data_IF_611283958781
#
_entry.id   IF_611283958781
#
_cell.length_a   1.000
_cell.length_b   1.000
_cell.length_c   1.000
_cell.angle_alpha   90.00
_cell.angle_beta   90.00
_cell.angle_gamma   90.00
#
_symmetry.space_group_name_H-M   'P 1'
#
loop_
_entity.id
_entity.type
_entity.pdbx_description
1 polymer ?
#
# COMPACT_ATOMS: atom_id res chain seq x y z
N UNK A 1 -10.00 -2.86 28.23
CA UNK A 1 -9.78 -3.08 26.74
C UNK A 1 -10.80 -1.37 26.64
N UNK A 2 -9.56 -0.12 26.06
CA UNK A 2 -10.13 1.45 25.51
C UNK A 2 -10.53 0.69 24.23
N UNK A 3 -11.85 1.21 24.46
CA UNK A 3 -12.63 1.65 23.00
C UNK A 3 -11.46 2.82 21.98
N UNK A 4 -11.13 2.43 21.12
CA UNK A 4 -10.39 3.53 19.92
C UNK A 4 -11.87 4.87 19.77
N UNK A 5 -11.60 5.92 20.28
CA UNK A 5 -12.54 6.74 19.85
C UNK A 5 -12.60 6.90 18.14
N UNK A 6 -14.07 6.85 18.00
CA UNK A 6 -14.71 6.84 16.79
C UNK A 6 -14.31 8.24 16.20
N UNK A 7 -13.80 8.28 15.03
CA UNK A 7 -13.02 9.79 14.13
C UNK A 7 -14.01 9.84 13.31
N UNK A 8 -14.11 11.38 12.91
CA UNK A 8 -15.21 11.82 12.28
C UNK A 8 -15.20 11.25 10.81
N UNK A 9 -15.84 10.64 10.34
CA UNK A 9 -15.69 10.45 8.86
C UNK A 9 -15.75 12.21 7.94
N UNK A 10 -14.57 12.21 7.39
CA UNK A 10 -14.84 13.89 6.96
C UNK A 10 -15.50 13.85 5.51
N UNK A 11 -16.62 15.07 5.10
CA UNK A 11 -17.16 14.86 4.20
C UNK A 11 -17.07 14.30 3.07
N UNK A 12 -17.56 13.42 2.76
CA UNK A 12 -17.15 12.58 1.53
C UNK A 12 -16.67 13.14 0.35
N UNK A 13 -17.75 14.37 0.09
CA UNK A 13 -18.28 14.80 -1.86
C UNK A 13 -17.09 16.14 -1.34
N UNK A 14 -17.02 16.60 -0.78
CA UNK A 14 -16.22 17.72 -0.67
C UNK A 14 -14.47 17.88 -0.65
N UNK A 15 -13.92 16.62 -0.28
CA UNK A 15 -12.47 16.33 0.07
C UNK A 15 -12.07 15.92 -1.46
N UNK A 16 -12.86 14.70 -2.43
CA UNK A 16 -12.47 14.53 -3.76
C UNK A 16 -12.01 15.16 -4.92
N UNK A 17 -12.49 16.66 -4.53
CA UNK A 17 -11.69 17.71 -5.43
C UNK A 17 -10.55 18.72 -4.93
N UNK A 18 -9.92 18.28 -3.70
CA UNK A 18 -9.34 19.46 -3.47
C UNK A 18 -7.56 18.49 -2.91
N UNK A 19 -7.88 17.33 -3.23
CA UNK A 19 -6.33 16.69 -3.25
C UNK A 19 -5.45 16.09 -4.19
N UNK A 20 -6.30 16.56 -5.37
CA UNK A 20 -5.27 16.47 -5.94
C UNK A 20 -4.84 15.05 -6.72
N UNK A 21 -5.11 13.89 -6.07
CA UNK A 21 -5.22 12.73 -5.97
C UNK A 21 -6.51 11.87 -7.01
N UNK A 22 -5.72 11.64 -8.41
CA UNK A 22 -6.49 10.65 -9.15
C UNK A 22 -6.78 9.25 -8.96
N UNK A 23 -6.52 8.92 -8.06
CA UNK A 23 -6.78 7.34 -7.86
C UNK A 23 -7.74 6.73 -6.48
N UNK A 24 -8.24 7.97 -5.86
CA UNK A 24 -9.14 7.52 -4.65
C UNK A 24 -10.49 7.01 -5.18
N UNK A 25 -10.08 5.88 -5.24
CA UNK A 25 -11.26 4.92 -5.39
C UNK A 25 -12.04 4.21 -4.21
N UNK A 26 -13.21 4.02 -4.27
CA UNK A 26 -13.86 3.05 -3.25
C UNK A 26 -13.23 1.84 -2.55
N UNK A 27 -12.50 0.89 -3.39
CA UNK A 27 -11.77 -0.15 -3.39
C UNK A 27 -10.42 0.39 -2.40
N UNK A 28 -9.72 1.40 -3.26
CA UNK A 28 -8.71 1.63 -2.61
C UNK A 28 -9.01 2.55 -0.98
N UNK A 29 -9.86 3.42 -0.79
CA UNK A 29 -10.21 3.35 0.66
C UNK A 29 -10.26 2.65 1.79
N UNK A 30 -11.22 1.51 0.65
CA UNK A 30 -11.92 0.13 1.96
C UNK A 30 -9.99 -1.16 1.97
N UNK A 31 -8.94 -0.85 0.82
CA UNK A 31 -7.77 -1.38 1.47
C UNK A 31 -6.97 -0.71 2.19
N UNK A 32 -7.49 0.86 2.53
CA UNK A 32 -6.40 1.34 3.42
C UNK A 32 -7.20 1.17 4.40
N UNK A 33 -8.59 1.02 5.03
CA UNK A 33 -9.23 1.27 6.33
C UNK A 33 -9.10 -0.65 7.07
N UNK A 34 -9.05 -1.20 5.78
CA UNK A 34 -8.44 -2.66 5.94
C UNK A 34 -7.03 -2.57 6.61
N UNK A 35 -5.91 -2.20 6.00
CA UNK A 35 -4.66 -1.79 6.55
C UNK A 35 -4.60 -1.27 7.88
N UNK A 36 -5.80 -0.47 8.36
CA UNK A 36 -5.59 -0.27 9.69
C UNK A 36 -6.04 -1.22 10.73
N UNK A 37 -6.94 -1.99 10.00
CA UNK A 37 -7.52 -3.14 11.17
C UNK A 37 -6.37 -3.98 11.28
N UNK A 38 -6.07 -4.55 9.85
CA UNK A 38 -4.65 -5.84 10.24
C UNK A 38 -3.44 -4.60 11.02
N UNK A 39 -3.34 -3.42 10.75
CA UNK A 39 -1.93 -3.02 11.90
C UNK A 39 -2.37 -3.50 13.17
N UNK A 40 -3.40 -3.55 13.91
CA UNK A 40 -3.78 -3.34 14.95
C UNK A 40 -3.52 -5.06 15.80
N UNK A 41 -3.85 -6.08 14.72
CA UNK A 41 -3.64 -7.33 14.70
C UNK A 41 -2.23 -7.71 14.74
N UNK A 42 -1.97 -7.02 13.75
CA UNK A 42 -0.64 -7.65 13.20
C UNK A 42 1.07 -7.46 13.89
N UNK A 43 1.01 -5.84 14.34
CA UNK A 43 2.06 -5.10 15.34
C UNK A 43 1.24 -6.00 16.70
N UNK A 44 0.83 -6.85 17.14
CA UNK A 44 0.74 -7.44 18.20
C UNK A 44 2.17 -7.87 19.20
N UNK A 45 3.21 -7.73 18.72
CA UNK A 45 5.12 -7.90 19.36
C UNK A 45 5.90 -7.13 19.21
N UNK A 46 6.53 -6.70 20.29
CA UNK A 46 7.40 -4.86 20.56
C UNK A 46 8.68 -5.38 19.53
N UNK A 47 9.23 -5.98 18.93
CA UNK A 47 10.27 -6.59 18.19
C UNK A 47 9.16 -6.23 16.59
N UNK A 48 8.31 -6.38 16.32
CA UNK A 48 7.62 -5.94 14.78
C UNK A 48 7.26 -4.64 15.26
N UNK A 49 6.82 -4.13 15.95
CA UNK A 49 6.57 -2.78 16.39
C UNK A 49 7.89 -1.98 16.41
N UNK A 50 8.92 -2.29 16.81
CA UNK A 50 10.39 -1.36 16.52
C UNK A 50 10.68 -1.18 15.21
N UNK A 51 10.81 -2.91 14.59
CA UNK A 51 10.79 -2.96 13.32
C UNK A 51 9.92 -1.81 12.33
N UNK A 52 8.69 -1.99 12.81
CA UNK A 52 7.69 -1.18 11.66
C UNK A 52 8.11 0.49 12.13
N UNK A 53 8.37 1.12 13.74
CA UNK A 53 8.79 2.11 13.52
C UNK A 53 9.98 2.54 12.58
N UNK A 54 11.06 1.65 12.79
CA UNK A 54 12.63 2.07 11.57
C UNK A 54 11.93 2.40 10.22
N UNK A 55 10.43 1.88 9.57
CA UNK A 55 10.48 1.66 8.34
C UNK A 55 9.54 3.48 8.11
N UNK A 56 8.80 3.29 9.06
CA UNK A 56 7.25 4.27 9.05
C UNK A 56 7.20 5.53 9.91
N UNK A 57 8.27 5.22 10.72
CA UNK A 57 8.44 6.39 11.60
C UNK A 57 7.90 5.88 13.30
N UNK A 58 7.98 7.14 14.25
CA UNK A 58 7.65 6.79 15.29
C UNK A 58 5.85 7.35 15.86
N UNK A 59 4.92 6.00 15.88
CA UNK A 59 3.56 6.06 15.86
C UNK A 59 3.87 6.80 16.90
N UNK A 60 3.86 7.15 17.97
CA UNK A 60 3.43 7.88 18.87
C UNK A 60 3.66 9.44 19.13
N UNK A 61 3.83 10.21 17.99
CA UNK A 61 3.84 11.25 17.34
C UNK A 61 2.41 11.29 17.98
N UNK A 62 2.00 12.71 18.53
CA UNK A 62 0.39 13.35 18.01
C UNK A 62 -0.28 13.27 16.53
N UNK A 63 -1.19 12.18 16.09
CA UNK A 63 -2.02 11.94 15.12
C UNK A 63 -2.91 13.14 14.82
N UNK A 64 -3.92 13.96 15.86
CA UNK A 64 -3.85 15.21 15.45
C UNK A 64 -2.86 16.12 15.16
N UNK A 65 -1.96 16.55 15.75
CA UNK A 65 -1.09 17.69 15.19
C UNK A 65 -0.44 17.13 14.20
N UNK A 66 0.07 15.99 13.62
CA UNK A 66 0.35 15.43 12.21
C UNK A 66 -0.37 15.65 11.61
N UNK A 67 -1.52 15.54 11.25
CA UNK A 67 -2.76 15.59 10.62
C UNK A 67 -3.66 17.20 10.61
N UNK A 68 -3.04 17.83 11.41
CA UNK A 68 -3.20 19.50 11.73
C UNK A 68 -2.33 20.05 10.88
N UNK A 69 -0.89 20.12 10.99
CA UNK A 69 0.15 19.97 10.44
C UNK A 69 0.08 19.63 8.19
N UNK A 70 -0.13 18.45 8.08
CA UNK A 70 -0.40 18.03 6.53
C UNK A 70 -1.21 18.85 6.17
N UNK A 71 -2.60 19.52 6.72
CA UNK A 71 -3.39 20.31 6.02
C UNK A 71 -2.95 21.63 5.90
N UNK A 72 -2.16 22.27 6.73
CA UNK A 72 -1.50 23.33 6.84
C UNK A 72 -0.40 23.88 6.11
N UNK A 73 0.58 22.83 5.54
CA UNK A 73 1.86 22.74 4.69
C UNK A 73 1.87 22.09 3.88
N UNK A 74 1.09 21.00 3.68
CA UNK A 74 1.13 19.77 2.56
C UNK A 74 2.22 18.48 3.17
N UNK A 75 2.29 17.69 2.14
CA UNK A 75 3.61 16.45 2.40
C UNK A 75 4.85 17.71 2.03
N UNK A 76 6.25 17.04 2.79
CA UNK A 76 7.63 18.05 2.28
C UNK A 76 7.80 17.40 0.87
N UNK A 77 8.55 18.49 0.59
CA UNK A 77 9.48 18.73 -0.44
C UNK A 77 10.27 16.82 -0.92
N UNK A 78 10.30 16.59 -2.13
CA UNK A 78 10.76 15.56 -2.36
C UNK A 78 10.10 14.32 -1.59
N UNK A 79 9.01 14.33 -1.27
CA UNK A 79 8.38 12.87 -0.39
C UNK A 79 8.30 11.75 -1.30
N UNK A 80 7.93 12.16 -2.65
CA UNK A 80 7.56 11.19 -3.09
C UNK A 80 8.75 9.85 -3.68
N UNK A 81 10.12 10.33 -2.82
CA UNK A 81 11.28 9.85 -3.07
C UNK A 81 11.17 8.42 -2.09
N UNK A 82 10.53 8.58 -0.98
CA UNK A 82 10.34 7.25 0.17
C UNK A 82 8.53 7.75 0.46
N UNK A 83 7.77 7.52 0.04
CA UNK A 83 6.19 7.15 0.06
C UNK A 83 5.59 7.09 -1.09
N UNK A 84 4.97 6.34 -0.44
CA UNK A 84 3.49 5.80 -1.89
C UNK A 84 2.97 6.94 -2.29
N UNK A 85 2.05 7.73 -1.40
CA UNK A 85 1.42 8.74 -1.38
C UNK A 85 1.41 10.03 -0.64
N UNK A 86 1.24 11.31 -1.09
CA UNK A 86 1.38 12.59 -0.17
C UNK A 86 0.61 12.15 0.74
N UNK A 87 -0.62 11.43 1.40
CA UNK A 87 -1.16 11.32 2.47
C UNK A 87 -0.37 9.97 3.43
N UNK A 88 0.55 9.55 2.91
CA UNK A 88 1.52 8.57 3.98
C UNK A 88 2.56 9.46 4.54
N UNK A 89 2.81 11.09 4.21
CA UNK A 89 3.76 11.56 4.81
C UNK A 89 3.21 12.04 5.93
N UNK A 90 1.63 11.70 6.40
CA UNK A 90 0.90 12.69 7.33
C UNK A 90 1.25 12.38 9.09
N UNK A 91 1.39 10.61 8.94
CA UNK A 91 1.66 9.87 9.92
C UNK A 91 2.04 8.66 9.91
N UNK A 92 2.84 7.93 10.59
CA UNK A 92 3.38 6.52 10.54
C UNK A 92 2.67 5.14 10.23
N UNK A 93 1.22 5.56 10.87
CA UNK A 93 -0.09 4.72 10.92
C UNK A 93 -0.79 4.88 9.33
N UNK A 94 -0.28 5.74 8.60
CA UNK A 94 -1.47 6.29 7.19
C UNK A 94 -0.03 6.05 6.67
N UNK A 95 1.26 6.10 6.70
CA UNK A 95 1.98 5.36 5.28
C UNK A 95 2.09 3.60 5.50
N UNK A 96 1.96 3.15 6.97
CA UNK A 96 1.81 1.48 6.88
C UNK A 96 0.25 1.31 6.01
N UNK A 97 -0.86 1.83 6.61
CA UNK A 97 -1.97 1.82 5.91
C UNK A 97 -1.85 1.86 4.40
N UNK A 98 -1.54 3.12 3.92
CA UNK A 98 -1.10 3.19 2.60
C UNK A 98 -0.28 2.35 1.96
N UNK A 99 0.55 1.63 2.18
CA UNK A 99 1.76 0.62 1.60
C UNK A 99 0.91 -0.69 2.18
N UNK A 100 -0.38 -1.08 3.20
CA UNK A 100 -0.57 -2.43 2.94
C UNK A 100 -1.56 -2.23 1.72
N UNK A 101 -2.14 -0.26 1.68
CA UNK A 101 -2.66 -1.31 0.46
C UNK A 101 -3.15 -0.91 -0.77
N UNK A 102 -1.56 -0.41 -1.13
CA UNK A 102 -0.99 -0.37 -2.15
C UNK A 102 -0.72 -1.99 -2.29
N UNK A 103 0.17 -2.72 -0.94
CA UNK A 103 0.59 -4.10 -1.36
C UNK A 103 -0.69 -4.75 -1.55
N UNK A 104 -2.12 -5.14 -1.71
CA UNK A 104 -3.22 -5.38 -2.35
C UNK A 104 -3.58 -5.05 -3.31
N UNK A 105 -3.42 -3.87 -3.85
CA UNK A 105 -3.73 -3.35 -4.95
C UNK A 105 -2.66 -4.51 -6.08
N UNK A 106 -1.35 -4.32 -5.91
CA UNK A 106 -0.11 -5.04 -6.68
C UNK A 106 -1.01 -6.42 -6.50
N UNK A 107 -1.15 -7.22 -5.40
CA UNK A 107 -1.55 -9.05 -5.36
C UNK A 107 -2.63 -9.09 -6.22
N UNK A 108 -3.89 -8.36 -5.65
CA UNK A 108 -4.72 -8.31 -6.32
C UNK A 108 -5.11 -8.42 -8.12
N UNK A 109 -4.08 -7.02 -8.33
CA UNK A 109 -4.07 -7.25 -9.64
C UNK A 109 -2.81 -8.39 -10.42
N UNK A 110 -2.41 -8.85 -9.71
CA UNK A 110 -1.41 -10.15 -10.70
C UNK A 110 -2.13 -11.18 -10.58
N UNK A 111 -2.84 -11.42 -9.25
CA UNK A 111 -3.62 -12.31 -9.40
C UNK A 111 -4.83 -12.42 -10.36
N UNK A 112 -5.77 -11.06 -10.64
CA UNK A 112 -6.15 -10.94 -12.20
C UNK A 112 -5.64 -11.53 -13.25
N UNK A 113 -4.46 -10.68 -13.67
CA UNK A 113 -3.56 -11.01 -14.89
C UNK A 113 -3.29 -13.03 -14.88
N UNK A 114 -3.11 -13.78 -13.88
CA UNK A 114 -2.43 -14.88 -13.41
C UNK A 114 -4.10 -15.81 -14.38
N UNK A 115 -4.92 -15.38 -13.30
CA UNK A 115 -6.44 -15.78 -13.58
C UNK A 115 -6.92 -15.60 -14.51
N UNK A 116 -6.60 -14.38 -15.42
CA UNK A 116 -6.74 -14.27 -16.97
C UNK A 116 -6.12 -15.13 -17.89
N UNK A 117 -4.82 -15.95 -17.46
CA UNK A 117 -3.78 -16.52 -18.25
C UNK A 117 -2.79 -15.16 -18.96
N UNK A 118 -2.56 -14.21 -18.37
CA UNK A 118 -2.31 -12.76 -19.05
C UNK A 118 -0.45 -13.91 -19.04
N UNK A 119 0.08 -13.92 -20.36
CA UNK A 119 1.44 -14.36 -20.76
C UNK A 119 2.48 -12.99 -21.20
N UNK A 120 3.46 -12.39 -20.38
CA UNK A 120 4.38 -11.69 -21.04
C UNK A 120 5.20 -11.79 -21.73
N UNK A 121 5.76 -12.28 -22.89
CA UNK A 121 6.92 -12.88 -23.80
C UNK A 121 7.43 -11.61 -23.78
N UNK A 122 9.02 -11.65 -23.83
CA UNK A 122 9.82 -13.28 -23.12
C UNK A 122 9.98 -12.86 -21.49
N UNK A 123 8.98 -11.60 -20.94
CA UNK A 123 9.57 -10.76 -19.66
C UNK A 123 8.98 -11.80 -18.53
N UNK A 124 8.04 -12.27 -17.93
CA UNK A 124 6.93 -12.84 -16.92
C UNK A 124 5.64 -13.43 -17.32
N UNK A 125 5.06 -14.39 -16.40
CA UNK A 125 3.90 -14.47 -16.07
C UNK A 125 3.72 -14.68 -15.05
N UNK A 126 2.73 -13.68 -14.14
CA UNK A 126 2.35 -13.82 -13.03
C UNK A 126 1.52 -15.06 -12.34
N UNK A 127 1.69 -15.26 -11.19
CA UNK A 127 1.30 -16.17 -10.95
C UNK A 127 0.00 -16.33 -9.81
N UNK A 128 -0.52 -16.78 -9.17
CA UNK A 128 -1.89 -17.18 -8.62
C UNK A 128 -1.69 -16.67 -7.28
N UNK A 129 -0.47 -17.40 -6.75
CA UNK A 129 -0.07 -17.16 -5.14
C UNK A 129 1.55 -16.70 -4.85
N UNK A 130 2.15 -16.23 -4.83
CA UNK A 130 3.07 -15.70 -3.88
C UNK A 130 3.57 -15.73 -2.71
N UNK A 131 3.10 -16.40 -1.88
CA UNK A 131 3.37 -16.54 -1.06
C UNK A 131 4.36 -17.68 -0.31
N UNK A 132 4.80 -18.51 -1.40
CA UNK A 132 6.25 -18.72 -1.54
C UNK A 132 7.30 -18.26 -2.00
N UNK A 133 6.81 -17.26 -2.71
CA UNK A 133 8.03 -16.27 -3.64
C UNK A 133 8.24 -15.13 -2.86
N UNK A 134 9.44 -14.53 -2.91
CA UNK A 134 10.34 -13.45 -2.74
C UNK A 134 9.73 -12.57 -3.20
N UNK A 135 9.63 -11.16 -1.88
CA UNK A 135 9.14 -9.66 -2.81
C UNK A 135 9.64 -9.30 -3.98
N UNK A 136 10.66 -9.53 -4.35
CA UNK A 136 11.76 -9.14 -5.43
C UNK A 136 10.71 -9.96 -6.59
N UNK A 137 10.21 -11.36 -6.77
CA UNK A 137 9.72 -11.54 -7.12
C UNK A 137 8.32 -11.17 -7.66
N UNK A 138 7.41 -10.30 -6.74
CA UNK A 138 6.33 -9.90 -6.69
C UNK A 138 6.28 -8.91 -7.68
N UNK A 139 7.23 -7.89 -7.02
CA UNK A 139 7.54 -6.82 -7.66
C UNK A 139 8.48 -6.26 -8.85
N UNK A 140 9.23 -7.65 -9.39
CA UNK A 140 9.07 -7.98 -11.21
C UNK A 140 8.45 -8.21 -11.62
N UNK A 141 7.11 -9.12 -11.22
CA UNK A 141 6.29 -9.26 -12.39
C UNK A 141 4.90 -8.30 -12.46
N UNK A 142 5.02 -7.25 -10.84
CA UNK A 142 4.31 -6.28 -10.58
C UNK A 142 4.64 -5.25 -12.26
N UNK A 143 6.36 -4.77 -12.48
CA UNK A 143 6.39 -3.93 -12.99
C UNK A 143 6.15 -4.26 -14.34
N UNK A 144 6.26 -4.95 -15.11
CA UNK A 144 5.89 -5.82 -16.29
C UNK A 144 4.74 -5.75 -16.59
N UNK A 145 3.41 -5.95 -15.81
CA UNK A 145 2.44 -5.85 -15.90
C UNK A 145 1.18 -4.89 -15.73
N UNK A 146 2.17 -3.48 -14.97
CA UNK A 146 1.86 -2.48 -14.84
C UNK A 146 2.41 -1.35 -15.92
N UNK A 147 3.43 -1.68 -16.49
CA UNK A 147 3.95 -1.34 -17.96
C UNK A 147 2.94 -1.30 -18.75
N UNK A 148 2.20 -2.71 -19.13
CA UNK A 148 1.44 -3.36 -20.24
C UNK A 148 0.16 -2.28 -19.86
N UNK A 149 -0.58 -2.53 -18.51
CA UNK A 149 -1.59 -1.54 -18.46
C UNK A 149 -0.87 0.00 -18.98
N UNK A 150 -0.10 0.58 -18.46
CA UNK A 150 -0.38 2.37 -18.60
C UNK A 150 0.12 2.40 -20.47
N UNK A 151 0.93 1.23 -21.17
CA UNK A 151 0.82 1.26 -22.75
C UNK A 151 -0.37 1.00 -23.25
N UNK A 152 -1.22 -0.04 -22.70
CA UNK A 152 -3.17 0.29 -23.25
C UNK A 152 -3.74 1.44 -22.93
N UNK A 153 -3.32 2.25 -21.68
CA UNK A 153 -4.47 3.53 -21.49
C UNK A 153 -3.58 4.09 -22.33
N UNK A 154 -2.70 4.52 -22.28
CA UNK A 154 -2.04 5.74 -23.47
C UNK A 154 -2.08 5.27 -25.18
N UNK A 155 -2.18 4.14 -25.32
CA UNK A 155 -2.58 3.80 -27.03
C UNK A 155 -4.10 4.18 -27.20
N UNK A 156 -4.80 4.10 -25.98
CA UNK A 156 -6.66 4.71 -25.71
C UNK A 156 -6.78 6.12 -25.83
N UNK A 157 -5.20 7.03 -25.36
CA UNK A 157 -5.42 8.37 -25.68
C UNK A 157 -5.47 8.72 -23.86
N UNK A 158 -5.41 7.98 -23.16
CA UNK A 158 -5.68 8.57 -21.46
C UNK A 158 -4.00 8.69 -20.52
N UNK A 159 -4.65 8.70 -19.60
CA UNK A 159 -3.26 8.72 -18.69
C UNK A 159 -3.20 7.97 -17.99
N UNK A 160 -1.76 7.77 -17.76
CA UNK A 160 -1.13 6.13 -16.82
C UNK A 160 -2.25 5.68 -16.17
N UNK A 161 -2.57 4.31 -16.05
CA UNK A 161 -4.06 3.68 -15.03
C UNK A 161 -2.82 3.29 -14.30
N UNK A 162 -1.74 3.57 -13.99
CA UNK A 162 -0.78 3.37 -12.60
C UNK A 162 0.28 4.16 -12.82
N UNK A 163 0.13 5.36 -12.27
CA UNK A 163 1.25 6.61 -12.10
C UNK A 163 2.04 6.56 -11.02
N UNK A 164 2.23 5.28 -9.90
CA UNK A 164 2.67 5.59 -9.00
C UNK A 164 4.43 5.26 -9.40
N UNK A 165 5.34 5.72 -8.69
CA UNK A 165 7.14 5.06 -8.74
C UNK A 165 6.72 4.04 -7.30
N UNK A 166 7.63 3.22 -7.74
CA UNK A 166 8.08 2.29 -6.34
C UNK A 166 9.42 2.42 -6.04
N UNK A 167 9.55 3.47 -5.32
CA UNK A 167 11.41 3.88 -4.65
C UNK A 167 11.89 2.95 -4.01
N UNK A 168 13.00 2.19 -3.54
CA UNK A 168 13.64 1.67 -3.01
C UNK A 168 13.16 1.78 -1.17
N UNK A 169 12.68 2.54 -0.38
CA UNK A 169 12.53 3.12 0.59
C UNK A 169 10.79 2.04 0.97
N UNK A 170 10.05 2.33 -0.41
CA UNK A 170 8.70 1.68 -0.55
C UNK A 170 8.51 0.38 -0.88
N UNK A 171 9.73 0.26 -1.40
CA UNK A 171 9.99 -1.23 -1.54
C UNK A 171 10.37 -2.38 -0.94
N UNK A 172 11.01 -1.20 0.10
CA UNK A 172 11.37 -2.19 1.80
C UNK A 172 10.25 -2.38 2.50
N UNK A 173 9.48 -1.57 2.47
CA UNK A 173 8.16 -0.99 3.13
C UNK A 173 7.05 -2.28 2.70
N UNK A 174 7.03 -2.54 1.14
CA UNK A 174 6.29 -3.55 0.56
C UNK A 174 6.76 -5.35 0.90
N UNK A 175 8.35 -5.00 1.36
CA UNK A 175 8.66 -6.09 1.67
C UNK A 175 8.42 -6.88 2.74
N UNK A 176 8.38 -5.68 3.65
CA UNK A 176 7.64 -5.80 5.06
C UNK A 176 6.33 -6.50 5.39
N UNK A 177 5.13 -5.65 4.57
CA UNK A 177 4.15 -6.01 4.52
C UNK A 177 3.92 -7.47 4.43
N UNK A 178 4.81 -8.22 2.87
CA UNK A 178 5.03 -9.24 2.14
C UNK A 178 5.07 -10.25 2.66
N UNK A 179 6.40 -10.16 3.87
CA UNK A 179 6.90 -10.93 5.20
C UNK A 179 5.79 -11.49 6.04
N UNK A 180 5.06 -10.32 6.33
CA UNK A 180 4.66 -10.80 7.78
C UNK A 180 3.36 -11.10 7.17
N UNK A 181 2.45 -11.04 6.21
CA UNK A 181 1.20 -11.48 5.70
C UNK A 181 1.69 -13.09 5.39
N UNK A 182 2.72 -13.45 4.87
CA UNK A 182 3.12 -14.56 4.21
C UNK A 182 3.45 -15.20 5.79
N UNK A 183 3.92 -14.90 6.73
CA UNK A 183 4.29 -15.82 7.44
C UNK A 183 3.07 -16.40 8.35
N UNK A 184 1.93 -15.52 8.16
CA UNK A 184 0.72 -15.72 9.02
C UNK A 184 0.02 -16.81 8.05
N UNK A 185 0.00 -16.86 7.06
CA UNK A 185 -0.71 -18.03 6.06
C UNK A 185 0.11 -18.80 6.15
N UNK A 186 1.33 -18.82 6.18
CA UNK A 186 2.07 -20.59 6.97
C UNK A 186 2.03 -21.16 7.80
N UNK A 187 1.56 -20.06 8.73
CA UNK A 187 1.32 -20.72 10.31
C UNK A 187 -0.09 -21.61 10.53
N UNK A 188 -0.90 -20.85 9.57
CA UNK A 188 -2.62 -21.40 9.42
C UNK A 188 -2.49 -22.77 8.71
N UNK A 189 -1.60 -22.59 7.39
CA UNK A 189 -1.42 -23.93 6.70
C UNK A 189 -0.87 -24.92 7.31
N UNK A 190 -0.01 -24.90 8.45
CA UNK A 190 1.03 -25.96 9.33
C UNK A 190 0.15 -26.28 10.59
N UNK A 191 -0.61 -25.64 11.32
CA UNK A 191 -2.01 -25.73 12.40
C UNK A 191 -3.35 -26.64 11.48
N UNK A 192 -3.30 -26.99 10.62
CA UNK A 192 -4.66 -27.34 10.21
C UNK A 192 -3.98 -28.71 9.52
#
# INVERSE_FOLDING_TARGET
>A
MPVLPARPQAPREALRVRLGEPYRTLLGHFRHEIGHYYQSILLDDEALLAECRELFGDERASYRDALDHHYRFGAPEGWSASYISEYATMHPWEDFAETFAHYLHILGSLWTAAASNVHLQPSTTPLIDYTDEPIERVLADWHEVSLLLNRFSRAMGQNDLYPFVLNAPTEVKLGFMHRILTRITRRSATTS
#
